data_IF_349646568028
#
_entry.id   IF_349646568028
#
_cell.length_a   1.000
_cell.length_b   1.000
_cell.length_c   1.000
_cell.angle_alpha   90.00
_cell.angle_beta   90.00
_cell.angle_gamma   90.00
#
_symmetry.space_group_name_H-M   'P 1'
#
loop_
_entity.id
_entity.type
_entity.pdbx_description
1 polymer ?
#
# COMPACT_ATOMS: atom_id res chain seq x y z
N UNK A 1 -8.36 -12.35 3.64
CA UNK A 1 -9.37 -10.83 2.73
C UNK A 1 -8.36 -9.80 3.27
N UNK A 2 -7.73 -9.03 2.39
CA UNK A 2 -7.87 -7.63 2.80
C UNK A 2 -8.33 -6.87 2.66
N UNK A 3 -8.78 -5.88 3.67
CA UNK A 3 -9.73 -4.55 3.50
C UNK A 3 -8.76 -3.55 3.58
N UNK A 4 -8.99 -2.91 2.36
CA UNK A 4 -8.21 -1.30 2.48
C UNK A 4 -9.30 -0.18 2.05
N UNK A 5 -8.82 0.88 3.20
CA UNK A 5 -9.26 1.94 3.28
C UNK A 5 -8.33 3.34 3.74
N UNK A 6 -8.83 4.57 3.16
CA UNK A 6 -9.78 4.50 2.24
C UNK A 6 -10.13 4.20 0.71
N UNK A 7 -10.97 4.19 0.18
CA UNK A 7 -11.16 4.29 -1.29
C UNK A 7 -10.28 5.07 -1.99
N UNK A 8 -10.48 6.34 -1.37
CA UNK A 8 -10.20 7.70 -2.13
C UNK A 8 -9.12 8.74 -1.25
N UNK A 9 -8.35 8.90 -1.31
CA UNK A 9 -8.06 10.16 -0.28
C UNK A 9 -7.10 11.56 -1.29
N UNK A 10 -7.17 12.55 -0.88
CA UNK A 10 -6.32 13.62 -1.69
C UNK A 10 -6.07 14.54 -0.76
N UNK A 11 -4.63 15.40 -1.49
CA UNK A 11 -4.11 15.82 -0.39
C UNK A 11 -3.61 17.21 -1.16
N UNK A 12 -3.37 18.19 -0.97
CA UNK A 12 -2.47 19.07 -2.00
C UNK A 12 -0.82 18.89 -1.73
N UNK A 13 -0.27 19.51 -2.94
CA UNK A 13 1.51 18.89 -2.92
C UNK A 13 2.08 19.24 -1.76
N UNK A 14 3.06 18.52 -0.91
CA UNK A 14 3.98 18.90 0.34
C UNK A 14 2.98 17.99 1.40
N UNK A 15 1.92 17.89 1.46
CA UNK A 15 1.33 17.12 2.26
C UNK A 15 0.86 15.71 2.59
N UNK A 16 0.45 15.15 3.21
CA UNK A 16 0.83 13.66 3.70
C UNK A 16 -0.38 13.10 4.04
N UNK A 17 -0.45 11.70 2.87
CA UNK A 17 -1.48 10.93 2.96
C UNK A 17 -1.30 9.42 4.03
N UNK A 18 -2.09 8.49 4.45
CA UNK A 18 -2.37 7.67 4.90
C UNK A 18 -3.24 6.19 4.29
N UNK A 19 -2.77 5.68 4.60
CA UNK A 19 -3.78 4.30 3.79
C UNK A 19 -3.64 3.20 4.90
N UNK A 20 -4.83 2.77 5.03
CA UNK A 20 -4.79 1.50 5.91
C UNK A 20 -4.97 -0.05 5.11
N UNK A 21 -4.64 -1.07 5.42
CA UNK A 21 -4.56 -2.46 5.36
C UNK A 21 -5.20 -3.61 6.36
N UNK A 22 -6.11 -4.13 6.26
CA UNK A 22 -6.28 -5.15 7.49
C UNK A 22 -6.53 -6.16 6.60
N UNK A 23 -5.89 -7.40 7.27
CA UNK A 23 -6.08 -8.92 7.22
C UNK A 23 -7.06 -9.22 7.74
N UNK A 24 -7.61 -10.31 7.17
CA UNK A 24 -8.77 -11.16 7.88
C UNK A 24 -8.26 -11.85 9.04
N UNK A 25 -7.20 -12.11 9.08
CA UNK A 25 -5.82 -12.94 9.69
C UNK A 25 -4.35 -12.71 9.94
N UNK A 26 -4.21 -12.81 11.13
CA UNK A 26 -2.54 -12.62 11.43
C UNK A 26 -1.46 -13.32 9.89
N UNK A 27 -1.20 -12.03 9.42
CA UNK A 27 0.07 -12.68 8.23
C UNK A 27 1.20 -12.44 9.07
N UNK A 28 1.64 -11.91 9.54
CA UNK A 28 3.23 -11.53 10.30
C UNK A 28 3.22 -10.21 9.92
N UNK A 29 4.20 -10.47 9.20
CA UNK A 29 4.95 -8.73 8.50
C UNK A 29 4.98 -9.55 6.59
N UNK A 30 3.89 -10.13 6.82
CA UNK A 30 4.25 -10.83 4.71
C UNK A 30 3.52 -9.93 4.41
N UNK A 31 3.43 -8.21 3.83
CA UNK A 31 2.50 -7.87 3.36
C UNK A 31 3.34 -6.85 2.62
N UNK A 32 2.88 -6.10 0.96
CA UNK A 32 3.68 -5.50 0.74
C UNK A 32 2.88 -4.48 -0.12
N UNK A 33 3.37 -3.07 -0.86
CA UNK A 33 2.44 -2.21 -1.29
C UNK A 33 2.95 -1.81 -1.84
N UNK A 34 2.40 -1.55 -3.42
CA UNK A 34 2.43 -1.46 -4.39
C UNK A 34 1.83 0.14 -5.28
N UNK A 35 2.19 0.34 -6.16
CA UNK A 35 2.01 1.96 -6.74
C UNK A 35 1.41 1.45 -7.82
N UNK A 36 0.57 1.57 -8.63
CA UNK A 36 -0.06 1.65 -9.76
C UNK A 36 -0.16 2.81 -10.68
N UNK A 37 -0.02 3.31 -12.17
CA UNK A 37 -0.53 4.79 -12.46
C UNK A 37 -1.35 3.57 -13.57
N UNK A 38 -2.07 4.98 -14.40
CA UNK A 38 -2.73 4.51 -15.30
C UNK A 38 -1.97 3.71 -16.39
N UNK A 39 -2.70 2.59 -16.73
CA UNK A 39 -1.79 2.06 -18.39
C UNK A 39 -0.71 1.51 -17.75
N UNK A 40 0.08 1.49 -16.77
CA UNK A 40 1.40 1.08 -16.60
C UNK A 40 0.70 -0.42 -15.37
N UNK A 41 1.79 -1.36 -15.40
CA UNK A 41 2.32 -2.41 -14.54
C UNK A 41 2.06 -1.49 -13.25
N UNK A 42 1.56 -2.49 -12.02
CA UNK A 42 1.99 -2.47 -10.40
C UNK A 42 3.57 -2.12 -10.02
N UNK A 43 3.95 -1.43 -9.30
CA UNK A 43 5.47 -1.06 -8.84
C UNK A 43 5.78 -1.55 -7.51
N UNK A 44 6.54 -2.06 -7.18
CA UNK A 44 6.56 -2.85 -5.74
C UNK A 44 7.25 -1.30 -4.86
N UNK A 45 6.69 -1.04 -4.07
CA UNK A 45 6.90 0.23 -3.30
C UNK A 45 8.40 -0.33 -1.88
N UNK A 46 7.19 -1.29 -1.05
CA UNK A 46 7.15 -2.04 0.37
C UNK A 46 7.24 -3.45 0.62
N UNK A 47 8.22 -3.87 0.59
CA UNK A 47 7.57 -5.30 1.25
C UNK A 47 8.09 -5.76 2.76
N UNK A 48 7.69 -7.06 3.36
CA UNK A 48 8.13 -6.95 4.24
C UNK A 48 7.53 -6.18 5.48
N UNK A 49 6.31 -5.39 5.02
CA UNK A 49 5.34 -4.07 5.83
C UNK A 49 5.90 -3.15 5.31
N UNK A 50 7.67 -3.16 5.97
CA UNK A 50 8.09 -1.14 6.03
C UNK A 50 9.53 -1.67 5.50
N UNK A 51 9.92 -2.55 4.74
CA UNK A 51 11.14 -2.56 3.78
C UNK A 51 11.00 -1.87 2.90
N UNK A 52 11.69 -0.72 2.22
CA UNK A 52 11.73 0.02 0.88
C UNK A 52 12.29 -0.79 -0.35
N UNK A 53 11.61 -0.83 -1.51
CA UNK A 53 12.25 -1.65 -2.70
C UNK A 53 13.53 -0.79 -2.82
N UNK A 54 14.23 -1.06 -3.68
CA UNK A 54 15.42 -0.79 -4.45
C UNK A 54 14.66 0.75 -5.13
N UNK A 55 15.19 1.99 -4.78
CA UNK A 55 15.06 2.78 -6.17
C UNK A 55 13.75 3.84 -5.19
N UNK A 56 13.24 3.09 -4.46
CA UNK A 56 12.06 3.80 -3.83
C UNK A 56 12.10 4.68 -3.27
N UNK A 57 11.74 6.14 -3.32
CA UNK A 57 11.65 7.44 -2.14
C UNK A 57 11.23 6.86 -0.98
N UNK A 58 12.17 7.66 0.17
CA UNK A 58 11.70 7.62 1.41
C UNK A 58 10.74 8.19 2.43
N UNK A 59 9.96 8.87 1.29
CA UNK A 59 8.73 9.39 1.37
C UNK A 59 7.73 8.53 1.99
N UNK A 60 7.65 7.28 1.25
CA UNK A 60 6.69 6.44 1.72
C UNK A 60 7.22 5.65 2.76
N UNK A 61 6.61 4.96 3.56
CA UNK A 61 6.73 4.58 4.75
C UNK A 61 5.68 3.31 5.12
N UNK A 62 5.98 2.36 5.01
CA UNK A 62 5.22 1.15 5.45
C UNK A 62 5.78 0.58 7.29
N UNK A 63 4.33 0.78 7.80
CA UNK A 63 4.12 0.12 8.81
C UNK A 63 3.26 -0.74 9.62
N UNK A 64 3.45 -1.38 10.98
CA UNK A 64 2.18 -2.58 11.05
C UNK A 64 2.78 -3.73 10.79
N UNK A 65 1.83 -4.43 11.79
CA UNK A 65 2.09 -6.20 11.52
C UNK A 65 0.88 -6.85 12.38
N UNK A 66 0.85 -8.18 11.75
CA UNK A 66 -0.23 -8.99 12.36
C UNK A 66 -1.65 -9.06 10.98
N UNK A 67 -2.63 -7.90 11.69
CA UNK A 67 -3.37 -7.88 10.76
C UNK A 67 -3.53 -6.34 10.51
N UNK A 68 -2.91 -5.34 10.82
CA UNK A 68 -2.87 -3.91 10.59
C UNK A 68 -1.83 -3.15 10.27
N UNK A 69 -1.72 -2.83 8.88
CA UNK A 69 -1.08 -2.08 8.22
C UNK A 69 -1.38 -0.68 7.80
N UNK A 70 -0.24 -0.07 7.60
CA UNK A 70 -0.46 1.58 7.11
C UNK A 70 0.88 1.89 6.19
N UNK A 71 0.37 2.29 5.01
CA UNK A 71 1.52 3.07 4.12
C UNK A 71 1.08 4.92 4.74
N UNK A 72 2.22 5.30 4.65
CA UNK A 72 1.91 6.83 4.68
C UNK A 72 3.02 7.67 3.67
N UNK A 73 2.44 8.10 2.50
CA UNK A 73 3.33 8.91 1.99
C UNK A 73 3.54 10.63 2.25
N UNK A 74 4.70 10.76 2.46
CA UNK A 74 4.98 12.32 2.81
C UNK A 74 5.39 13.08 2.23
N UNK A 75 5.58 14.83 1.95
CA UNK A 75 6.17 15.50 1.10
C UNK A 75 5.23 14.96 -0.19
N UNK A 76 4.00 15.27 -0.36
CA UNK A 76 3.26 15.07 -1.75
C UNK A 76 3.74 15.08 -3.00
N UNK A 77 3.95 14.80 -4.12
CA UNK A 77 4.24 14.99 -5.26
C UNK A 77 3.29 14.84 -6.41
N UNK A 78 2.75 15.83 -7.59
CA UNK A 78 2.44 15.53 -8.21
C UNK A 78 1.95 14.00 -9.40
N UNK A 79 3.35 13.51 -8.75
CA UNK A 79 3.87 12.21 -9.74
C UNK A 79 3.31 11.10 -8.88
N UNK A 80 2.94 11.23 -7.45
CA UNK A 80 2.41 10.13 -6.48
C UNK A 80 0.67 9.77 -6.79
N UNK A 81 0.23 10.71 -7.72
CA UNK A 81 -1.16 10.39 -8.45
C UNK A 81 -1.02 9.14 -8.94
N UNK A 82 -1.78 8.24 -8.24
CA UNK A 82 -2.01 6.94 -8.61
C UNK A 82 -3.25 5.97 -7.78
N UNK A 83 -2.90 4.44 -7.79
CA UNK A 83 -3.71 3.75 -7.12
C UNK A 83 -2.86 3.19 -6.35
N UNK A 84 -3.09 2.68 -5.44
CA UNK A 84 -2.35 2.07 -4.03
C UNK A 84 -2.52 0.46 -3.37
N UNK A 85 -2.16 -0.19 -3.75
CA UNK A 85 -2.89 -1.44 -3.33
C UNK A 85 -1.49 -2.07 -2.61
N UNK A 86 -2.34 -2.76 -1.43
CA UNK A 86 -1.97 -3.34 -0.51
C UNK A 86 -1.66 -5.35 -0.67
N UNK A 87 -0.92 -6.35 -0.49
CA UNK A 87 -0.86 -7.64 -0.72
C UNK A 87 -0.22 -8.32 -0.04
N UNK A 88 -1.21 -9.22 0.68
CA UNK A 88 -0.29 -10.36 1.60
C UNK A 88 -0.22 -11.25 0.76
N UNK A 89 1.56 -11.20 1.62
CA UNK A 89 2.56 -12.38 0.73
C UNK A 89 2.16 -13.94 1.58
N UNK A 90 1.39 -13.80 2.29
CA UNK A 90 1.19 -15.33 3.64
C UNK A 90 0.20 -16.29 2.64
N UNK A 91 0.93 -17.94 2.87
CA UNK A 91 0.20 -18.47 1.52
C UNK A 91 -0.27 -19.33 2.88
N UNK A 92 -0.96 -19.83 3.38
CA UNK A 92 -1.34 -21.10 4.33
C UNK A 92 -1.73 -22.22 3.53
N UNK A 93 -1.02 -22.64 2.19
CA UNK A 93 -1.32 -23.44 1.49
C UNK A 93 -2.72 -23.66 0.75
N UNK A 94 -3.17 -22.94 0.54
CA UNK A 94 -4.39 -22.28 -0.08
C UNK A 94 -4.45 -21.22 -1.05
N UNK A 95 -4.84 -21.74 -2.10
CA UNK A 95 -4.90 -20.18 -3.00
C UNK A 95 -5.64 -19.56 -2.57
N UNK A 96 -5.66 -17.93 -2.41
CA UNK A 96 -6.41 -16.55 -1.62
C UNK A 96 -6.09 -16.21 -3.02
N UNK A 97 -7.65 -15.90 -3.81
CA UNK A 97 -7.90 -15.23 -4.89
C UNK A 97 -7.96 -13.70 -4.03
N UNK A 98 -8.09 -13.17 -3.28
CA UNK A 98 -7.99 -12.18 -2.55
C UNK A 98 -7.16 -11.66 -1.67
N UNK A 99 -5.74 -11.62 -2.55
CA UNK A 99 -4.10 -11.48 -1.71
C UNK A 99 -4.02 -9.92 -1.78
N UNK A 100 -5.30 -9.67 -2.57
CA UNK A 100 -4.80 -7.69 -2.74
C UNK A 100 -5.77 -7.33 -2.21
N UNK A 101 -5.68 -5.93 -1.60
CA UNK A 101 -6.38 -5.03 -0.92
C UNK A 101 -7.10 -4.20 -2.04
N UNK A 102 -8.60 -3.39 -1.75
CA UNK A 102 -9.09 -3.34 -3.31
C UNK A 102 -9.19 -1.33 -3.74
N UNK A 103 -7.35 -1.43 -3.42
CA UNK A 103 -7.03 -0.21 -3.72
C UNK A 103 -7.39 1.25 -3.06
N UNK A 104 -6.88 2.20 -3.32
CA UNK A 104 -7.21 3.61 -2.42
C UNK A 104 -6.09 4.60 -4.08
N UNK A 105 -7.24 5.09 -4.20
CA UNK A 105 -6.50 6.15 -5.71
C UNK A 105 -6.26 7.89 -4.36
N UNK A 106 -5.13 7.97 -5.00
CA UNK A 106 -4.49 9.61 -4.77
C UNK A 106 -4.50 10.22 -5.38
N UNK A 107 -5.22 11.43 -4.80
CA UNK A 107 -5.61 12.41 -6.00
C UNK A 107 -4.54 13.56 -5.13
N UNK A 108 -3.73 13.89 -6.21
CA UNK A 108 -3.30 15.57 -4.92
C UNK A 108 -3.40 16.50 -6.18
N UNK A 109 -3.71 17.68 -5.10
CA UNK A 109 -4.70 18.72 -5.59
C UNK A 109 -3.74 19.94 -6.19
#
# INVERSE_FOLDING_TARGET
DMTQTPASVSDPVGGTVTIKCQASQNIGSNLAWYQQKPGQRPKLLIYRASTLASGVSSRFKGSGSGTQFTLTISDLECADAATYYCQQGYSAGNVDNNAFGGGTEVVVK
#
